data_IF_352568349119
#
_entry.id   IF_352568349119
#
_cell.length_a   1.000
_cell.length_b   1.000
_cell.length_c   1.000
_cell.angle_alpha   90.00
_cell.angle_beta   90.00
_cell.angle_gamma   90.00
#
_symmetry.space_group_name_H-M   'P 1'
#
loop_
_entity.id
_entity.type
_entity.pdbx_description
1 polymer ?
#
# COMPACT_ATOMS: atom_id res chain seq x y z
N UNK A 1 -12.98 7.92 13.97
CA UNK A 1 -13.44 7.78 12.94
C UNK A 1 -14.76 7.95 13.35
N UNK A 2 -15.54 7.71 14.41
CA UNK A 2 -17.01 7.27 14.25
C UNK A 2 -17.69 6.21 14.68
N UNK A 3 -17.23 5.21 14.38
CA UNK A 3 -17.67 3.97 13.88
C UNK A 3 -18.22 3.54 15.26
N UNK A 4 -19.52 3.36 14.92
CA UNK A 4 -20.08 2.23 16.05
C UNK A 4 -19.45 1.07 17.00
N UNK A 5 -19.37 1.36 18.44
CA UNK A 5 -18.55 0.29 19.58
C UNK A 5 -19.27 -1.08 19.07
N UNK A 6 -20.39 -1.64 18.61
CA UNK A 6 -20.69 -2.73 18.60
C UNK A 6 -20.49 -3.55 17.12
N UNK A 7 -20.02 -2.34 15.87
CA UNK A 7 -19.26 -3.40 14.51
C UNK A 7 -18.37 -2.79 14.79
N UNK A 8 -17.34 -2.60 15.71
CA UNK A 8 -15.83 -2.37 15.94
C UNK A 8 -15.66 -3.90 16.48
N UNK A 9 -16.55 -4.12 17.49
CA UNK A 9 -16.67 -5.21 18.03
C UNK A 9 -16.72 -6.66 17.01
N UNK A 10 -17.67 -6.45 16.43
CA UNK A 10 -18.24 -7.20 15.30
C UNK A 10 -16.49 -7.70 14.38
N UNK A 11 -15.96 -6.85 14.17
CA UNK A 11 -14.69 -6.67 13.46
C UNK A 11 -13.94 -7.57 14.03
N UNK A 12 -13.46 -7.00 15.07
CA UNK A 12 -12.64 -8.09 15.97
C UNK A 12 -12.89 -9.21 16.35
N UNK A 13 -14.13 -9.48 16.72
CA UNK A 13 -14.56 -10.98 16.97
C UNK A 13 -14.13 -12.04 15.43
N UNK A 14 -14.66 -11.32 14.11
CA UNK A 14 -14.53 -11.98 12.77
C UNK A 14 -12.97 -12.30 12.83
N UNK A 15 -11.89 -11.24 13.28
CA UNK A 15 -10.61 -11.69 13.18
C UNK A 15 -9.53 -12.07 14.32
N UNK A 16 -10.45 -12.69 15.52
CA UNK A 16 -9.50 -13.01 16.66
C UNK A 16 -9.61 -14.62 16.48
N UNK A 17 -8.35 -15.11 17.04
CA UNK A 17 -8.01 -16.87 17.08
C UNK A 17 -8.58 -17.52 15.63
N UNK A 18 -8.61 -16.88 14.24
CA UNK A 18 -8.56 -17.45 13.12
C UNK A 18 -7.57 -18.42 12.68
N UNK A 19 -8.21 -19.29 12.31
CA UNK A 19 -7.87 -20.94 12.07
C UNK A 19 -7.91 -21.17 10.53
N UNK A 20 -6.81 -21.67 9.70
CA UNK A 20 -6.70 -21.88 8.72
C UNK A 20 -6.21 -23.35 8.24
N UNK A 21 -6.47 -24.49 7.05
CA UNK A 21 -6.21 -25.39 6.25
C UNK A 21 -5.80 -25.12 5.04
N UNK A 22 -4.76 -25.58 4.68
CA UNK A 22 -4.43 -25.51 2.81
C UNK A 22 -5.01 -27.07 2.35
N UNK A 23 -6.16 -26.54 1.73
CA UNK A 23 -6.74 -28.05 0.54
C UNK A 23 -5.44 -28.33 -0.60
N UNK A 24 -4.90 -29.06 -0.70
CA UNK A 24 -4.14 -29.55 -1.82
C UNK A 24 -4.94 -30.40 -2.66
N UNK A 25 -4.63 -31.21 -3.98
CA UNK A 25 -5.20 -31.81 -4.71
C UNK A 25 -5.15 -33.31 -3.82
N UNK A 26 -3.95 -33.41 -3.15
CA UNK A 26 -3.27 -35.18 -2.40
C UNK A 26 -4.05 -34.92 -1.18
N UNK A 27 -3.93 -33.72 -0.12
CA UNK A 27 -4.53 -34.07 0.84
C UNK A 27 -4.85 -32.46 1.65
N UNK A 28 -5.46 -32.67 2.99
CA UNK A 28 -5.69 -31.54 3.77
C UNK A 28 -4.56 -31.10 4.75
N UNK A 29 -4.26 -29.92 4.86
CA UNK A 29 -3.31 -29.90 5.89
C UNK A 29 -3.60 -29.68 7.18
N UNK A 30 -3.34 -30.37 8.67
CA UNK A 30 -3.60 -29.91 9.99
C UNK A 30 -4.22 -28.05 10.03
N UNK A 31 -4.77 -27.36 10.93
CA UNK A 31 -5.15 -26.17 10.77
C UNK A 31 -4.09 -25.15 11.67
N UNK A 32 -3.60 -24.37 11.13
CA UNK A 32 -2.81 -23.24 11.52
C UNK A 32 -3.37 -21.98 11.73
N UNK A 33 -2.92 -21.56 13.20
CA UNK A 33 -3.33 -19.80 13.26
C UNK A 33 -3.17 -19.10 12.10
N UNK A 34 -4.23 -17.86 11.58
CA UNK A 34 -4.02 -17.10 11.29
C UNK A 34 -3.57 -15.97 12.01
N UNK A 35 -2.25 -15.27 11.76
CA UNK A 35 -1.71 -14.20 12.90
C UNK A 35 -1.65 -13.08 12.74
N UNK A 36 -1.74 -12.84 10.58
CA UNK A 36 -1.84 -11.25 9.85
C UNK A 36 -3.02 -11.68 9.00
N UNK A 37 -3.17 -10.43 8.43
CA UNK A 37 -4.01 -10.46 7.04
C UNK A 37 -5.27 -10.00 7.02
N UNK A 38 -6.13 -9.92 5.84
CA UNK A 38 -7.51 -10.05 5.97
C UNK A 38 -7.98 -10.98 5.08
N UNK A 39 -8.90 -12.07 5.52
CA UNK A 39 -9.68 -13.06 4.92
C UNK A 39 -10.36 -12.69 3.54
N UNK A 40 -9.28 -13.28 2.62
CA UNK A 40 -9.30 -13.28 0.82
C UNK A 40 -10.81 -13.65 0.12
N UNK A 41 -11.09 -13.42 -0.10
CA UNK A 41 -12.48 -13.58 -0.87
C UNK A 41 -13.97 -12.80 0.32
N UNK A 42 -13.46 -12.57 1.44
CA UNK A 42 -14.59 -12.14 2.34
C UNK A 42 -14.50 -10.71 1.76
N UNK A 43 -16.43 -10.66 1.75
CA UNK A 43 -16.38 -8.92 1.02
C UNK A 43 -16.18 -7.63 1.41
N UNK A 44 -15.91 -7.92 2.98
CA UNK A 44 -15.25 -6.72 4.17
C UNK A 44 -13.74 -6.74 3.47
N UNK A 45 -13.00 -7.35 3.16
CA UNK A 45 -11.07 -7.60 2.84
C UNK A 45 -10.84 -6.23 2.28
N UNK A 46 -11.89 -6.03 1.07
CA UNK A 46 -11.17 -4.72 0.50
C UNK A 46 -11.61 -3.62 0.90
N UNK A 47 -12.82 -3.39 2.01
CA UNK A 47 -12.80 -1.81 2.39
C UNK A 47 -11.96 -2.11 3.92
N UNK A 48 -11.37 -3.01 4.67
CA UNK A 48 -10.19 -3.09 5.33
C UNK A 48 -9.22 -2.74 5.25
N UNK A 49 -8.82 -3.23 3.38
CA UNK A 49 -7.40 -2.80 3.17
C UNK A 49 -7.18 -1.06 2.44
N UNK A 50 -8.29 -1.20 1.83
CA UNK A 50 -8.89 0.36 1.50
C UNK A 50 -8.26 1.07 3.14
N UNK A 51 -8.93 0.59 3.92
CA UNK A 51 -8.74 1.42 5.59
C UNK A 51 -7.81 2.20 5.76
N UNK A 52 -7.10 0.45 5.88
CA UNK A 52 -5.69 0.52 6.53
C UNK A 52 -4.24 1.39 5.63
N UNK A 53 -4.38 1.31 4.24
CA UNK A 53 -3.76 1.95 3.16
C UNK A 53 -4.20 3.58 3.26
N UNK A 54 -5.46 4.21 3.65
CA UNK A 54 -5.62 5.28 4.07
C UNK A 54 -5.14 5.94 5.14
N UNK A 55 -5.04 4.68 6.02
CA UNK A 55 -4.45 5.16 7.53
C UNK A 55 -3.17 5.50 7.25
N UNK A 56 -2.23 4.48 6.27
CA UNK A 56 -1.18 5.06 6.14
C UNK A 56 -0.62 6.14 5.28
N UNK A 57 -1.37 6.32 4.39
CA UNK A 57 -1.33 7.67 3.59
C UNK A 57 -1.94 8.67 4.57
N UNK A 58 -2.32 9.29 5.20
CA UNK A 58 -2.80 9.79 6.15
C UNK A 58 -1.98 10.28 7.49
N UNK A 59 -1.20 9.37 7.85
CA UNK A 59 -0.03 9.03 9.01
C UNK A 59 1.44 9.80 8.18
N UNK A 60 1.90 9.50 6.61
CA UNK A 60 2.75 9.90 6.39
C UNK A 60 2.31 11.65 5.67
N UNK A 61 1.42 12.26 5.77
CA UNK A 61 1.27 13.74 5.56
C UNK A 61 1.42 13.92 4.75
N UNK A 62 1.23 12.64 3.45
CA UNK A 62 0.72 13.89 2.00
C UNK A 62 0.59 15.02 2.00
N UNK A 63 -1.08 15.36 2.55
CA UNK A 63 -1.54 16.58 2.37
C UNK A 63 -0.73 17.65 2.73
N UNK A 64 -0.04 17.28 3.44
CA UNK A 64 1.25 18.50 4.09
C UNK A 64 2.12 18.58 3.52
N UNK A 65 2.52 17.21 2.60
CA UNK A 65 3.87 17.74 1.66
C UNK A 65 3.63 18.79 0.50
N UNK A 66 4.29 19.88 0.40
CA UNK A 66 4.72 21.05 -0.95
C UNK A 66 4.59 19.53 -2.11
N UNK A 67 5.59 18.51 -1.87
CA UNK A 67 5.48 17.71 -3.01
C UNK A 67 3.80 16.96 -3.73
N UNK A 68 4.01 17.13 -5.24
CA UNK A 68 2.84 16.59 -5.57
C UNK A 68 2.93 17.64 -7.40
N UNK A 69 1.72 17.45 -7.81
CA UNK A 69 1.70 18.01 -9.17
C UNK A 69 -0.15 18.85 -8.86
N UNK A 70 0.24 20.08 -9.26
CA UNK A 70 -0.85 20.85 -9.52
C UNK A 70 -1.94 20.45 -10.43
N UNK A 71 -2.74 20.05 -10.25
CA UNK A 71 -4.11 19.95 -11.46
C UNK A 71 -5.13 20.84 -11.09
N UNK A 72 -5.88 21.90 -11.62
CA UNK A 72 -6.64 22.31 -11.25
C UNK A 72 -7.24 23.35 -10.25
N UNK A 73 -5.90 23.75 -9.24
CA UNK A 73 -5.64 24.19 -8.36
C UNK A 73 -5.52 23.07 -6.83
N UNK A 74 -5.61 22.29 -7.40
CA UNK A 74 -5.49 20.86 -6.59
C UNK A 74 -4.04 20.37 -6.71
N UNK A 75 -3.49 19.93 -5.19
CA UNK A 75 -1.80 19.07 -5.68
C UNK A 75 -2.37 17.49 -5.41
N UNK A 76 -1.85 16.88 -6.23
CA UNK A 76 -2.01 15.43 -6.34
C UNK A 76 -0.81 14.92 -5.80
N UNK A 77 -0.62 13.83 -4.93
CA UNK A 77 0.53 13.70 -4.61
C UNK A 77 0.35 11.63 -4.41
N UNK A 78 -0.78 11.19 -4.68
CA UNK A 78 -0.91 10.02 -5.21
C UNK A 78 -1.75 9.55 -6.09
N UNK A 79 -2.13 8.52 -6.70
CA UNK A 79 -2.98 7.45 -7.09
C UNK A 79 -3.11 5.89 -6.53
N UNK A 80 -4.06 5.99 -6.01
CA UNK A 80 -4.18 4.38 -5.55
C UNK A 80 -5.24 3.67 -6.20
N UNK A 81 -5.06 2.48 -5.95
CA UNK A 81 -5.98 1.06 -6.65
C UNK A 81 -5.81 -0.15 -6.00
N UNK A 82 -6.95 -0.69 -5.20
CA UNK A 82 -6.64 -1.73 -4.70
C UNK A 82 -5.01 -1.97 -3.96
N UNK A 83 -4.48 -2.66 -4.46
CA UNK A 83 -3.04 -2.76 -3.60
C UNK A 83 -1.97 -2.65 -4.35
N UNK A 84 -2.06 -1.46 -5.29
CA UNK A 84 -1.76 -0.70 -5.99
C UNK A 84 -1.50 0.54 -5.61
N UNK A 85 -0.46 1.25 -5.45
CA UNK A 85 -0.39 3.04 -5.06
C UNK A 85 0.70 3.65 -6.17
N UNK A 86 0.27 4.85 -6.60
CA UNK A 86 1.47 5.48 -7.59
C UNK A 86 1.52 6.69 -6.80
N UNK A 87 2.87 7.11 -6.64
CA UNK A 87 3.28 8.65 -5.96
C UNK A 87 4.34 9.49 -6.99
N UNK A 88 3.30 10.68 -7.02
CA UNK A 88 3.49 11.50 -8.34
C UNK A 88 4.45 12.69 -7.73
N UNK A 89 5.19 13.58 -8.43
CA UNK A 89 5.90 14.66 -7.88
C UNK A 89 6.49 15.47 -8.84
N UNK A 90 7.08 16.64 -9.08
CA UNK A 90 7.57 17.30 -9.66
C UNK A 90 8.88 17.84 -10.19
N UNK A 91 9.52 17.14 -8.66
CA UNK A 91 11.39 16.62 -8.46
C UNK A 91 11.73 15.03 -8.19
N UNK A 92 12.29 14.92 -8.58
CA UNK A 92 13.02 13.71 -8.04
C UNK A 92 13.45 13.26 -6.46
N UNK A 93 13.73 14.55 -5.82
CA UNK A 93 14.24 15.00 -4.36
C UNK A 93 12.75 14.70 -3.49
N UNK A 94 11.76 15.37 -4.34
CA UNK A 94 9.89 15.08 -3.83
C UNK A 94 9.52 13.78 -3.89
N UNK A 95 9.60 13.18 -4.70
CA UNK A 95 9.05 11.63 -4.87
C UNK A 95 9.72 11.00 -3.94
N UNK A 96 11.41 11.34 -3.55
CA UNK A 96 11.96 10.04 -2.98
C UNK A 96 11.25 10.66 -1.27
N UNK A 97 11.18 11.83 -1.07
CA UNK A 97 10.83 12.11 0.26
C UNK A 97 9.57 11.26 0.56
N UNK A 98 8.64 11.55 -0.30
CA UNK A 98 7.23 10.87 -0.20
C UNK A 98 7.28 9.31 -0.07
N UNK A 99 7.80 8.96 -0.72
CA UNK A 99 8.35 7.39 -1.09
C UNK A 99 8.89 6.69 0.14
N UNK A 100 9.55 7.33 0.80
CA UNK A 100 10.58 7.23 2.27
C UNK A 100 9.34 7.34 3.34
N UNK A 101 8.62 8.53 3.23
CA UNK A 101 7.33 8.63 4.28
C UNK A 101 6.64 7.67 3.89
N UNK A 102 5.74 6.83 3.08
CA UNK A 102 4.91 6.60 2.64
C UNK A 102 5.43 4.66 3.53
N UNK A 103 6.80 4.71 3.19
CA UNK A 103 7.48 3.37 3.31
C UNK A 103 7.74 3.19 4.79
N UNK A 104 8.07 3.95 5.87
CA UNK A 104 8.13 4.41 7.15
C UNK A 104 7.14 3.88 7.73
N UNK A 105 5.54 4.51 7.28
CA UNK A 105 4.47 4.74 7.64
C UNK A 105 4.10 3.28 7.50
N UNK A 106 3.97 2.71 6.66
CA UNK A 106 3.91 1.29 5.83
C UNK A 106 4.16 0.13 7.19
N UNK A 107 5.61 0.04 7.31
CA UNK A 107 6.38 -0.35 8.01
C UNK A 107 5.86 -0.70 9.91
N UNK A 108 5.61 0.23 10.44
CA UNK A 108 4.38 0.61 11.39
C UNK A 108 3.54 -0.45 11.43
N UNK A 109 3.05 -0.36 10.26
CA UNK A 109 1.52 -1.57 10.14
C UNK A 109 2.09 -2.42 9.82
N UNK A 110 3.07 -2.84 9.73
CA UNK A 110 3.52 -4.55 9.26
C UNK A 110 3.97 -4.63 7.56
N UNK A 111 3.09 -3.62 6.76
CA UNK A 111 2.79 -3.26 5.41
C UNK A 111 4.35 -3.20 4.78
N UNK A 112 4.61 -3.90 3.94
CA UNK A 112 6.19 -3.82 3.57
C UNK A 112 5.97 -3.31 2.04
N UNK A 113 6.52 -2.04 1.43
CA UNK A 113 6.56 -1.71 -0.17
C UNK A 113 6.99 -3.37 -0.86
N UNK A 114 6.99 -3.53 -1.81
CA UNK A 114 8.11 -4.35 -2.94
C UNK A 114 8.63 -3.50 -3.76
N UNK A 115 9.56 -3.33 -3.01
CA UNK A 115 10.85 -2.38 -3.96
C UNK A 115 11.03 -3.24 -5.44
N UNK A 116 11.59 -4.62 -5.62
CA UNK A 116 11.82 -5.23 -6.63
C UNK A 116 10.37 -5.38 -7.84
N UNK A 117 9.10 -4.61 -7.57
CA UNK A 117 8.02 -4.87 -8.52
C UNK A 117 7.28 -3.22 -8.02
N UNK A 118 8.38 -2.42 -7.64
CA UNK A 118 7.82 -0.92 -7.82
C UNK A 118 8.82 -0.46 -8.81
N UNK A 119 7.72 0.25 -9.65
CA UNK A 119 8.92 1.25 -10.71
C UNK A 119 8.92 2.79 -10.92
N UNK A 120 10.15 3.25 -11.18
CA UNK A 120 9.65 4.45 -11.99
C UNK A 120 9.89 5.31 -13.32
N UNK A 121 8.64 5.78 -12.83
CA UNK A 121 8.36 7.11 -14.75
C UNK A 121 9.02 8.36 -14.50
N UNK A 122 10.02 9.08 -15.61
CA UNK A 122 9.41 10.15 -15.78
C UNK A 122 10.14 10.74 -16.92
N UNK A 123 9.67 11.73 -17.02
CA UNK A 123 9.97 12.94 -18.27
C UNK A 123 11.66 13.06 -18.58
N UNK A 124 12.41 13.04 -17.50
CA UNK A 124 13.36 13.69 -17.74
C UNK A 124 14.76 12.47 -17.61
N UNK A 125 15.82 12.65 -17.71
CA UNK A 125 17.02 12.12 -17.23
C UNK A 125 17.08 11.88 -15.50
N UNK A 126 16.86 10.54 -15.44
CA UNK A 126 16.95 10.20 -14.02
C UNK A 126 17.98 9.07 -14.18
N UNK A 127 19.44 9.60 -13.63
CA UNK A 127 20.68 8.79 -13.37
C UNK A 127 20.94 7.03 -12.92
N UNK A 128 19.73 7.38 -11.84
CA UNK A 128 20.31 6.21 -10.57
C UNK A 128 18.90 6.66 -9.78
N UNK A 129 18.52 5.18 -8.73
CA UNK A 129 17.53 5.39 -7.56
C UNK A 129 17.62 4.16 -6.84
N UNK A 130 17.57 4.93 -5.50
CA UNK A 130 18.30 3.69 -4.44
C UNK A 130 17.66 4.22 -3.30
N UNK A 131 16.58 2.97 -2.85
CA UNK A 131 16.05 2.90 -1.37
C UNK A 131 16.67 2.03 -0.30
N UNK A 132 17.09 1.86 0.50
CA UNK A 132 17.63 1.31 1.62
C UNK A 132 18.86 -0.03 0.66
N UNK A 133 19.48 0.62 -0.03
CA UNK A 133 20.49 -0.61 -1.20
C UNK A 133 20.32 -1.11 -2.15
N UNK A 134 18.33 -1.10 -1.85
CA UNK A 134 17.88 -1.63 -3.05
C UNK A 134 17.37 -0.70 -4.42
N UNK A 135 18.18 -0.98 -5.72
CA UNK A 135 18.10 -0.64 -6.81
C UNK A 135 16.97 -0.50 -7.50
N UNK A 136 15.90 0.64 -8.02
CA UNK A 136 14.56 0.81 -8.41
C UNK A 136 14.65 0.32 -9.54
N UNK A 137 13.83 -0.16 -10.50
CA UNK A 137 13.68 -0.27 -12.23
C UNK A 137 13.01 1.05 -12.20
N UNK A 138 14.00 1.87 -13.66
CA UNK A 138 13.18 2.48 -14.23
C UNK A 138 12.63 2.39 -15.13
N UNK A 139 11.77 2.78 -16.28
CA UNK A 139 10.75 2.54 -17.25
C UNK A 139 10.41 3.57 -17.96
N UNK A 140 10.57 3.51 -18.96
CA UNK A 140 10.10 4.47 -20.07
C UNK A 140 8.81 4.39 -20.23
N UNK A 141 7.48 2.90 -19.96
CA UNK A 141 6.23 2.59 -19.47
C UNK A 141 5.98 1.93 -18.95
N UNK A 142 4.75 2.04 -18.45
CA UNK A 142 4.42 1.08 -17.20
C UNK A 142 2.63 1.24 -17.65
N UNK A 143 2.52 -0.17 -18.00
CA UNK A 143 0.42 -0.62 -17.84
C UNK A 143 0.13 -0.52 -16.29
N UNK A 144 -0.33 0.32 -16.14
CA UNK A 144 -1.06 0.81 -15.25
C UNK A 144 -2.66 0.13 -14.86
N UNK A 145 -2.46 -1.02 -13.75
CA UNK A 145 -3.43 -1.90 -13.68
C UNK A 145 -3.94 -2.99 -14.26
N UNK A 146 -3.04 -3.42 -14.74
CA UNK A 146 -2.75 -5.16 -16.08
C UNK A 146 -3.35 -4.76 -16.81
N UNK A 147 -2.80 -5.57 -18.04
CA UNK A 147 -3.30 -6.24 -19.58
C UNK A 147 -4.45 -6.41 -19.83
#
# INVERSE_FOLDING_TARGET
MGIPAHLSCLLRNLYADQEATVRTAHETTDWFQIGKGVCQGCILSPCLCNLYAEYIMQNARLDEAQAGIKIARRNIHSLRNAGDTTLIAEGEEELKDLLIKVKEESEKTDLKLNIPKTRIVASGLITSWQIDWETMEMVRDFIFLGS
#
